data_IF_047206801056
#
_entry.id   IF_047206801056
#
_cell.length_a   1.000
_cell.length_b   1.000
_cell.length_c   1.000
_cell.angle_alpha   90.00
_cell.angle_beta   90.00
_cell.angle_gamma   90.00
#
_symmetry.space_group_name_H-M   'P 1'
#
loop_
_entity.id
_entity.type
_entity.pdbx_description
1 polymer ?
#
# COMPACT_ATOMS: atom_id res chain seq x y z
N UNK A 1 -51.53 -44.57 -1.01
CA UNK A 1 -50.57 -43.60 -1.86
C UNK A 1 -50.60 -42.46 -0.76
N UNK A 2 -49.87 -41.84 -0.53
CA UNK A 2 -49.25 -40.53 0.92
C UNK A 2 -50.76 -40.01 1.22
N UNK A 3 -51.02 -39.38 2.22
CA UNK A 3 -50.28 -38.78 3.68
C UNK A 3 -49.81 -37.42 3.04
N UNK A 4 -50.66 -36.43 3.21
CA UNK A 4 -50.41 -35.85 4.88
C UNK A 4 -49.86 -34.33 5.21
N UNK A 5 -50.08 -33.44 5.19
CA UNK A 5 -49.26 -32.75 6.01
C UNK A 5 -50.29 -31.18 6.03
N UNK A 6 -51.03 -31.29 7.55
CA UNK A 6 -51.38 -30.21 7.68
C UNK A 6 -51.01 -29.53 8.82
N UNK A 7 -51.34 -28.07 9.04
CA UNK A 7 -51.41 -26.92 10.06
C UNK A 7 -50.01 -26.88 11.28
N UNK A 8 -49.20 -25.70 11.15
CA UNK A 8 -49.52 -24.96 12.09
C UNK A 8 -49.83 -25.34 13.59
N UNK A 9 -49.62 -25.12 14.25
CA UNK A 9 -48.81 -23.50 14.97
C UNK A 9 -48.49 -23.64 16.73
N UNK A 10 -48.17 -22.46 17.00
CA UNK A 10 -47.82 -22.38 18.42
C UNK A 10 -46.91 -22.98 19.19
N UNK A 11 -46.14 -22.48 20.12
CA UNK A 11 -45.85 -20.95 20.43
C UNK A 11 -45.12 -21.39 22.15
N UNK A 12 -43.90 -19.77 22.46
CA UNK A 12 -43.38 -19.59 23.08
C UNK A 12 -43.17 -20.94 24.30
N UNK A 13 -41.91 -20.75 24.85
CA UNK A 13 -41.28 -20.13 25.94
C UNK A 13 -41.01 -20.81 26.74
N UNK A 14 -39.72 -20.59 27.44
CA UNK A 14 -39.20 -21.08 29.16
C UNK A 14 -39.43 -22.27 29.87
N UNK A 15 -38.29 -22.71 29.93
CA UNK A 15 -37.67 -22.86 31.49
C UNK A 15 -36.47 -23.66 31.20
N UNK A 16 -35.92 -23.24 31.84
CA UNK A 16 -34.36 -24.18 33.01
C UNK A 16 -33.27 -25.22 31.85
N UNK A 17 -32.19 -25.26 31.54
CA UNK A 17 -30.81 -24.82 32.49
C UNK A 17 -31.18 -26.47 33.26
N UNK A 18 -30.40 -27.00 32.49
CA UNK A 18 -29.20 -27.62 33.24
C UNK A 18 -28.37 -28.79 32.86
N UNK A 19 -27.10 -28.43 32.04
CA UNK A 19 -25.97 -28.95 32.36
C UNK A 19 -25.94 -30.83 32.31
N UNK A 20 -25.32 -31.04 31.26
CA UNK A 20 -24.30 -32.47 31.45
C UNK A 20 -22.81 -31.87 30.82
N UNK A 21 -22.16 -32.39 32.25
CA UNK A 21 -20.93 -32.13 32.40
C UNK A 21 -19.85 -32.97 31.40
N UNK A 22 -18.70 -32.23 30.42
CA UNK A 22 -17.72 -33.61 29.93
C UNK A 22 -16.93 -32.98 29.97
N UNK A 23 -15.79 -32.74 30.82
CA UNK A 23 -14.85 -32.42 30.98
C UNK A 23 -13.85 -33.09 30.40
N UNK A 24 -12.43 -32.40 30.31
CA UNK A 24 -12.17 -32.24 28.85
C UNK A 24 -10.94 -33.21 28.52
N UNK A 25 -10.77 -34.18 26.99
CA UNK A 25 -9.59 -34.82 26.59
C UNK A 25 -8.30 -34.10 26.44
N UNK A 26 -7.83 -34.02 27.24
CA UNK A 26 -6.18 -33.30 26.56
C UNK A 26 -5.55 -34.05 26.08
N UNK A 27 -5.24 -32.54 24.73
CA UNK A 27 -4.23 -33.03 23.48
C UNK A 27 -3.71 -32.09 22.92
N UNK A 28 -2.79 -32.10 23.89
CA UNK A 28 -1.39 -31.05 23.29
C UNK A 28 -1.30 -31.48 21.87
N UNK A 29 -0.90 -30.47 20.89
CA UNK A 29 -0.15 -31.03 20.34
C UNK A 29 1.32 -29.79 20.33
N UNK A 30 2.13 -29.78 21.31
CA UNK A 30 3.31 -29.07 21.52
C UNK A 30 3.65 -29.55 19.68
N UNK A 31 3.96 -28.31 18.80
CA UNK A 31 5.28 -28.18 17.97
C UNK A 31 5.80 -27.33 18.38
N UNK A 32 7.36 -28.50 17.93
CA UNK A 32 8.91 -27.75 18.76
C UNK A 32 9.09 -26.67 18.69
N UNK A 33 8.47 -25.38 18.68
CA UNK A 33 8.25 -24.25 18.35
C UNK A 33 7.71 -22.92 19.58
N UNK A 34 6.98 -24.10 20.36
CA UNK A 34 6.21 -23.76 21.65
C UNK A 34 4.75 -22.40 20.75
N UNK A 35 5.09 -22.10 19.47
CA UNK A 35 3.76 -21.95 19.32
C UNK A 35 2.12 -22.25 18.87
N UNK A 36 1.60 -21.12 18.89
CA UNK A 36 0.13 -22.39 18.34
C UNK A 36 0.15 -22.65 17.05
N UNK A 37 -0.87 -23.57 16.86
CA UNK A 37 -0.45 -23.67 15.79
C UNK A 37 -1.59 -23.04 14.57
N UNK A 38 -1.17 -22.00 13.49
CA UNK A 38 -1.33 -21.46 12.71
C UNK A 38 -3.28 -21.69 12.57
N UNK A 39 -3.11 -23.43 11.89
CA UNK A 39 -4.37 -23.75 11.74
C UNK A 39 -5.28 -23.65 12.53
N UNK A 40 -5.03 -23.52 13.73
CA UNK A 40 -6.41 -23.64 15.20
C UNK A 40 -6.98 -22.18 15.34
N UNK A 41 -6.36 -21.24 14.59
CA UNK A 41 -6.67 -19.70 15.50
C UNK A 41 -7.62 -19.84 14.62
N UNK A 42 -8.70 -18.32 15.05
CA UNK A 42 -9.74 -17.58 14.15
C UNK A 42 -9.25 -16.63 13.54
N UNK A 43 -9.91 -16.03 12.29
CA UNK A 43 -8.95 -15.10 11.63
C UNK A 43 -8.98 -13.96 12.09
N UNK A 44 -8.98 -13.39 13.11
CA UNK A 44 -8.94 -12.13 13.92
C UNK A 44 -7.87 -12.26 14.77
N UNK A 45 -7.62 -13.80 15.40
CA UNK A 45 -6.23 -14.09 15.87
C UNK A 45 -5.21 -14.00 15.24
N UNK A 46 -5.21 -14.18 13.38
CA UNK A 46 -4.48 -14.53 12.52
C UNK A 46 -4.11 -13.29 12.11
N UNK A 47 -5.08 -12.17 12.23
CA UNK A 47 -5.00 -10.64 11.57
C UNK A 47 -3.87 -10.02 12.54
N UNK A 48 -4.10 -10.18 14.02
CA UNK A 48 -3.27 -9.88 14.99
C UNK A 48 -1.97 -10.43 15.07
N UNK A 49 -1.73 -11.26 14.68
CA UNK A 49 -0.27 -12.25 14.50
C UNK A 49 -0.09 -11.61 13.26
N UNK A 50 -0.94 -11.54 12.32
CA UNK A 50 -0.08 -10.63 11.16
C UNK A 50 0.36 -9.48 11.56
N UNK A 51 0.03 -8.90 12.41
CA UNK A 51 0.50 -7.08 12.29
C UNK A 51 1.51 -7.64 13.34
N UNK A 52 1.85 -8.22 14.48
CA UNK A 52 2.88 -8.70 15.35
C UNK A 52 3.81 -9.04 14.38
N UNK A 53 3.85 -10.04 13.28
CA UNK A 53 4.77 -10.84 12.84
C UNK A 53 5.38 -9.62 11.53
N UNK A 54 4.65 -9.34 10.58
CA UNK A 54 4.45 -8.17 9.37
C UNK A 54 4.75 -6.74 10.00
N UNK A 55 4.39 -6.44 10.95
CA UNK A 55 4.20 -4.87 11.74
C UNK A 55 3.75 -4.38 10.71
N UNK A 56 2.55 -4.71 10.16
CA UNK A 56 1.17 -3.87 9.49
C UNK A 56 -0.15 -4.61 9.75
N UNK A 57 -1.03 -3.62 9.54
CA UNK A 57 -2.73 -4.07 9.75
C UNK A 57 -2.81 -4.51 8.10
N UNK A 58 -4.02 -4.86 8.38
CA UNK A 58 -4.28 -6.13 7.16
C UNK A 58 -6.11 -6.13 7.55
N UNK A 59 -6.70 -6.21 6.40
CA UNK A 59 -7.97 -5.87 6.36
C UNK A 59 -8.48 -7.19 5.60
N UNK A 60 -7.54 -8.31 5.30
CA UNK A 60 -7.83 -9.22 4.29
C UNK A 60 -8.29 -10.58 5.62
N UNK A 61 -9.14 -11.15 5.46
CA UNK A 61 -9.88 -12.30 6.14
C UNK A 61 -9.89 -13.72 5.79
N UNK A 62 -8.94 -13.77 4.61
CA UNK A 62 -8.47 -15.17 4.30
C UNK A 62 -7.40 -15.61 4.90
N UNK A 63 -7.98 -17.17 5.64
CA UNK A 63 -7.24 -17.59 6.84
C UNK A 63 -5.95 -18.31 5.82
N UNK A 64 -6.09 -18.50 4.88
CA UNK A 64 -4.90 -19.38 4.25
C UNK A 64 -3.71 -18.45 3.87
N UNK A 65 -4.31 -17.03 3.61
CA UNK A 65 -3.34 -16.02 2.74
C UNK A 65 -2.71 -15.66 4.16
N UNK A 66 -3.43 -15.52 5.59
CA UNK A 66 -2.56 -14.92 6.69
C UNK A 66 -1.66 -15.98 7.02
N UNK A 67 -2.08 -16.93 6.91
CA UNK A 67 -1.24 -18.76 7.33
C UNK A 67 0.18 -18.24 6.72
N UNK A 68 -0.22 -18.35 5.31
CA UNK A 68 0.74 -18.50 4.04
C UNK A 68 1.84 -16.68 4.59
N UNK A 69 1.75 -15.83 4.71
CA UNK A 69 2.45 -14.58 5.06
C UNK A 69 2.99 -14.48 6.20
N UNK A 70 2.41 -14.96 7.24
CA UNK A 70 2.69 -15.21 8.81
C UNK A 70 3.68 -16.03 8.83
N UNK A 71 4.05 -17.16 7.87
CA UNK A 71 4.86 -18.13 7.91
C UNK A 71 6.14 -17.54 7.03
N UNK A 72 6.22 -17.05 5.86
CA UNK A 72 6.77 -16.04 5.02
C UNK A 72 7.75 -14.94 5.95
N UNK A 73 7.01 -14.26 6.34
CA UNK A 73 7.52 -13.54 7.42
C UNK A 73 8.81 -13.71 8.49
N UNK A 74 8.25 -15.01 9.13
CA UNK A 74 8.77 -15.78 10.19
C UNK A 74 10.42 -16.54 9.28
N UNK A 75 9.90 -16.41 8.36
CA UNK A 75 11.06 -17.42 6.75
C UNK A 75 12.17 -15.82 6.89
N UNK A 76 11.97 -14.68 7.24
CA UNK A 76 12.34 -13.85 6.64
C UNK A 76 12.32 -13.55 4.83
N UNK A 77 11.48 -14.25 4.59
CA UNK A 77 11.27 -14.29 2.97
C UNK A 77 10.35 -12.84 2.22
N UNK A 78 9.79 -11.61 3.44
CA UNK A 78 9.27 -11.01 2.68
C UNK A 78 9.61 -9.73 4.00
N UNK A 79 9.75 -8.53 3.47
CA UNK A 79 10.01 -7.09 3.75
C UNK A 79 8.87 -6.88 5.37
N UNK A 80 8.93 -7.18 6.84
CA UNK A 80 8.36 -6.75 7.48
C UNK A 80 8.76 -5.31 7.89
N UNK A 81 7.61 -5.18 8.83
CA UNK A 81 7.57 -3.20 9.30
C UNK A 81 6.73 -2.76 8.08
N UNK A 82 6.75 -1.02 8.46
CA UNK A 82 5.76 -0.68 7.79
C UNK A 82 5.98 0.01 6.55
N UNK A 83 5.01 -0.56 5.83
CA UNK A 83 4.97 -0.22 4.16
C UNK A 83 5.37 1.78 4.15
N UNK A 84 6.78 1.53 3.87
CA UNK A 84 7.07 2.97 3.14
C UNK A 84 6.39 3.60 2.02
N UNK A 85 4.78 3.99 2.38
CA UNK A 85 4.32 4.29 0.94
C UNK A 85 5.39 5.43 0.80
N UNK A 86 5.90 5.81 -0.97
CA UNK A 86 6.37 6.53 -1.19
C UNK A 86 5.86 7.39 -1.44
N UNK A 87 4.71 8.14 -0.87
CA UNK A 87 4.13 9.44 -0.52
C UNK A 87 4.78 9.64 0.65
N UNK A 88 5.26 10.94 0.22
CA UNK A 88 5.75 12.20 0.72
C UNK A 88 5.10 12.75 2.20
N UNK A 89 4.84 12.12 3.25
CA UNK A 89 4.78 13.04 4.95
C UNK A 89 6.27 13.70 5.12
N UNK A 90 6.83 13.74 3.72
CA UNK A 90 7.95 15.08 4.03
C UNK A 90 7.16 15.81 3.27
N UNK A 91 7.85 17.26 4.12
CA UNK A 91 7.77 18.74 3.57
C UNK A 91 7.92 18.85 1.88
N UNK A 92 6.60 19.29 1.48
CA UNK A 92 6.57 19.18 0.18
C UNK A 92 7.72 20.13 -0.59
N UNK A 93 8.71 19.16 -1.51
CA UNK A 93 9.94 19.81 -2.30
C UNK A 93 9.83 21.23 -2.25
N UNK A 94 10.39 22.08 -1.88
CA UNK A 94 10.53 23.32 -2.33
C UNK A 94 10.72 23.80 -3.59
N UNK A 95 10.92 22.34 -4.53
CA UNK A 95 10.63 22.93 -5.96
C UNK A 95 9.36 22.60 -6.25
N UNK A 96 8.22 23.35 -6.95
CA UNK A 96 7.58 23.02 -8.33
C UNK A 96 7.67 22.61 -9.67
N UNK A 97 6.92 21.34 -10.04
CA UNK A 97 7.03 20.71 -11.51
C UNK A 97 5.80 21.58 -12.06
N UNK A 98 6.57 22.07 -12.89
CA UNK A 98 5.49 22.56 -14.38
C UNK A 98 5.18 21.80 -15.17
N UNK A 99 3.96 21.14 -15.18
CA UNK A 99 4.07 20.25 -16.67
C UNK A 99 3.51 21.02 -18.01
N UNK A 100 3.97 21.02 -18.58
CA UNK A 100 3.98 21.90 -19.99
C UNK A 100 3.22 20.29 -21.30
N UNK A 101 2.31 20.87 -21.91
CA UNK A 101 1.88 20.06 -22.76
C UNK A 101 2.51 20.87 -24.61
N UNK A 102 2.93 19.73 -25.04
CA UNK A 102 3.27 19.70 -26.13
C UNK A 102 3.09 18.66 -27.37
N UNK A 103 3.11 18.87 -28.40
CA UNK A 103 2.97 17.71 -29.37
C UNK A 103 4.23 16.69 -29.15
N UNK A 104 3.84 15.76 -29.82
CA UNK A 104 5.31 14.67 -29.67
C UNK A 104 6.18 15.07 -30.46
N UNK A 105 6.12 15.65 -32.15
CA UNK A 105 6.85 15.83 -32.62
C UNK A 105 7.61 17.20 -32.56
N UNK A 106 7.06 18.10 -32.04
CA UNK A 106 7.93 19.23 -31.17
C UNK A 106 8.70 19.00 -30.68
N UNK A 107 8.29 18.38 -29.23
CA UNK A 107 9.17 18.04 -28.44
C UNK A 107 10.76 17.08 -28.70
N UNK A 108 10.18 15.79 -29.88
CA UNK A 108 11.15 15.56 -30.90
C UNK A 108 12.42 16.55 -31.72
N UNK A 109 11.57 17.43 -32.36
CA UNK A 109 12.32 18.47 -32.48
C UNK A 109 13.10 19.35 -32.28
N UNK A 110 12.59 19.63 -30.67
CA UNK A 110 13.32 20.35 -29.56
C UNK A 110 14.71 19.72 -28.89
N UNK A 111 14.28 18.06 -28.99
CA UNK A 111 15.81 17.72 -28.47
C UNK A 111 16.42 17.13 -29.61
N UNK A 112 16.76 17.46 -30.79
CA UNK A 112 17.54 17.57 -31.84
C UNK A 112 18.29 19.17 -31.58
N UNK A 113 17.43 20.48 -31.35
CA UNK A 113 17.95 21.23 -31.53
C UNK A 113 19.08 21.13 -30.06
N UNK A 114 18.51 20.69 -28.77
CA UNK A 114 19.35 20.62 -27.30
C UNK A 114 20.44 20.13 -27.93
N UNK A 115 20.57 18.59 -28.35
CA UNK A 115 21.50 18.50 -28.81
C UNK A 115 22.47 18.94 -29.76
N UNK A 116 22.56 19.30 -30.98
CA UNK A 116 23.00 20.19 -31.31
C UNK A 116 23.87 21.34 -30.67
N UNK A 117 22.46 22.32 -29.61
CA UNK A 117 23.20 22.94 -28.76
C UNK A 117 24.43 23.19 -27.71
N UNK A 118 24.62 21.92 -27.45
CA UNK A 118 25.54 20.89 -26.75
C UNK A 118 24.88 20.95 -25.06
N UNK A 119 23.74 20.80 -25.26
CA UNK A 119 22.90 21.00 -23.54
C UNK A 119 22.53 19.49 -23.27
N UNK A 120 22.79 19.33 -21.70
CA UNK A 120 22.89 18.28 -21.54
C UNK A 120 21.32 17.91 -21.00
N UNK A 121 20.45 18.32 -20.43
CA UNK A 121 19.21 18.49 -20.15
C UNK A 121 18.23 19.13 -20.93
N UNK A 122 17.07 18.57 -21.05
CA UNK A 122 16.14 19.60 -22.05
C UNK A 122 15.69 20.81 -20.42
N UNK A 123 16.06 20.29 -19.32
CA UNK A 123 15.73 21.41 -18.17
C UNK A 123 16.51 23.10 -18.95
N UNK A 124 18.15 22.43 -18.90
CA UNK A 124 19.09 23.62 -19.15
C UNK A 124 18.33 24.48 -20.49
N UNK A 125 17.97 23.60 -21.64
CA UNK A 125 17.50 24.81 -22.88
C UNK A 125 16.55 25.84 -22.13
N UNK A 126 15.31 24.63 -21.35
CA UNK A 126 14.19 25.72 -21.13
C UNK A 126 14.51 26.84 -20.35
N UNK A 127 15.70 26.79 -19.36
CA UNK A 127 16.17 27.67 -18.59
C UNK A 127 16.81 28.90 -19.11
N UNK A 128 17.76 28.26 -19.92
CA UNK A 128 18.27 29.34 -21.25
C UNK A 128 17.76 30.02 -21.72
N UNK A 129 16.87 29.31 -22.33
CA UNK A 129 15.83 30.27 -22.81
C UNK A 129 14.76 31.31 -22.29
N UNK A 130 14.60 30.76 -21.50
CA UNK A 130 13.71 31.50 -20.26
C UNK A 130 14.31 32.72 -19.49
N UNK A 131 15.47 32.71 -19.25
CA UNK A 131 16.33 33.48 -19.16
C UNK A 131 16.94 34.74 -20.13
N UNK A 132 17.15 34.19 -21.13
CA UNK A 132 17.12 35.30 -22.91
C UNK A 132 15.92 35.96 -22.96
N UNK A 133 14.79 34.95 -23.33
CA UNK A 133 13.78 35.63 -22.90
C UNK A 133 13.60 36.94 -22.44
N UNK A 134 13.64 36.36 -21.04
CA UNK A 134 13.45 37.57 -19.60
C UNK A 134 14.44 38.88 -19.81
N UNK A 135 15.72 38.46 -20.33
CA UNK A 135 16.86 39.60 -20.11
C UNK A 135 16.09 40.34 -21.46
N UNK A 136 15.79 40.19 -22.55
CA UNK A 136 15.12 40.96 -23.74
C UNK A 136 14.25 41.59 -23.33
N UNK A 137 13.13 41.31 -22.81
CA UNK A 137 12.29 41.77 -22.40
C UNK A 137 12.19 43.00 -21.06
N UNK A 138 13.85 42.96 -20.31
CA UNK A 138 13.83 44.17 -19.73
C UNK A 138 13.83 42.97 -18.07
N UNK A 139 13.10 42.00 -17.81
CA UNK A 139 12.92 41.35 -16.91
C UNK A 139 14.25 40.67 -15.83
N UNK A 140 15.46 41.88 -15.79
CA UNK A 140 16.54 41.35 -15.88
C UNK A 140 16.99 40.73 -14.35
N UNK A 141 16.22 41.23 -13.39
CA UNK A 141 16.30 40.34 -12.24
C UNK A 141 15.50 39.05 -11.96
N UNK A 142 14.85 38.76 -12.72
CA UNK A 142 14.26 37.35 -12.63
C UNK A 142 15.45 36.06 -13.44
N UNK A 143 15.63 37.17 -14.95
CA UNK A 143 16.68 36.70 -15.77
C UNK A 143 17.88 35.74 -14.90
N UNK A 144 18.53 36.62 -13.71
CA UNK A 144 19.47 36.27 -13.11
C UNK A 144 18.94 34.86 -12.82
N UNK A 145 17.97 35.05 -11.57
CA UNK A 145 17.45 33.43 -11.20
C UNK A 145 18.32 31.87 -11.90
N UNK A 146 17.54 32.60 -13.38
CA UNK A 146 17.40 31.19 -14.15
C UNK A 146 19.18 30.89 -14.24
N UNK A 147 19.96 31.80 -14.16
CA UNK A 147 21.28 31.90 -14.70
C UNK A 147 22.28 31.11 -13.89
N UNK A 148 21.60 31.73 -12.29
CA UNK A 148 22.48 30.94 -11.03
C UNK A 148 22.04 29.70 -10.51
N UNK A 149 21.47 28.59 -11.27
CA UNK A 149 20.82 27.79 -10.97
C UNK A 149 21.51 26.59 -12.05
N UNK A 150 22.41 26.67 -13.03
CA UNK A 150 22.68 26.36 -14.04
C UNK A 150 24.24 25.49 -13.59
#
# INVERSE_FOLDING_TARGET
>A
IAEALEAQEQEAAETASAVEESEPTTSEPTTANGEPKLTKLSVEELQQLYTEVVGRETSSHDSRYLIWKIREARKGRIKTGPVRRRHADGEAPDMKVLPLRMEAEIVARLDEARERLGLKTRMDLFRKSLADYLTAAGEHEVAQLFTEQA
#
